data_IF_509776983437
#
_entry.id   IF_509776983437
#
_cell.length_a   1.000
_cell.length_b   1.000
_cell.length_c   1.000
_cell.angle_alpha   90.00
_cell.angle_beta   90.00
_cell.angle_gamma   90.00
#
_symmetry.space_group_name_H-M   'P 1'
#
loop_
_entity.id
_entity.type
_entity.pdbx_description
1 polymer ?
#
# COMPACT_ATOMS: atom_id res chain seq x y z
N UNK A 1 -55.81 -3.35 -29.62
CA UNK A 1 -55.57 -3.42 -28.38
C UNK A 1 -54.36 -2.98 -27.66
N UNK A 2 -53.49 -2.20 -27.91
CA UNK A 2 -51.75 -2.70 -27.17
C UNK A 2 -51.79 -0.66 -27.23
N UNK A 3 -51.61 -0.50 -25.81
CA UNK A 3 -51.14 1.27 -25.38
C UNK A 3 -49.97 1.41 -25.36
N UNK A 4 -49.73 2.23 -24.89
CA UNK A 4 -48.24 3.24 -25.32
C UNK A 4 -47.25 1.95 -24.29
N UNK A 5 -45.69 2.43 -24.65
CA UNK A 5 -44.83 2.54 -23.88
C UNK A 5 -43.48 3.09 -24.27
N UNK A 6 -43.98 4.49 -24.27
CA UNK A 6 -43.00 5.67 -24.37
C UNK A 6 -43.05 6.38 -22.76
N UNK A 7 -41.86 6.84 -22.71
CA UNK A 7 -41.36 7.98 -21.34
C UNK A 7 -40.80 6.65 -19.99
N UNK A 8 -39.75 5.55 -19.93
CA UNK A 8 -39.45 5.69 -18.30
C UNK A 8 -37.69 5.97 -18.58
N UNK A 9 -37.31 6.77 -19.92
CA UNK A 9 -35.51 6.89 -19.93
C UNK A 9 -35.53 8.76 -19.05
N UNK A 10 -36.65 9.35 -19.03
CA UNK A 10 -36.60 10.89 -18.73
C UNK A 10 -36.52 11.15 -17.61
N UNK A 11 -37.13 10.52 -17.09
CA UNK A 11 -37.19 11.04 -15.08
C UNK A 11 -36.02 10.26 -14.14
N UNK A 12 -34.92 9.85 -14.93
CA UNK A 12 -33.46 9.39 -14.11
C UNK A 12 -32.53 10.67 -14.34
N UNK A 13 -32.89 11.94 -15.47
CA UNK A 13 -31.78 12.73 -15.72
C UNK A 13 -32.02 13.95 -14.85
N UNK A 14 -33.46 14.06 -14.19
CA UNK A 14 -33.93 15.63 -13.21
C UNK A 14 -33.78 15.43 -11.89
N UNK A 15 -33.31 14.02 -11.64
CA UNK A 15 -32.91 14.00 -9.82
C UNK A 15 -31.28 14.11 -9.92
N UNK A 16 -30.64 14.52 -10.27
CA UNK A 16 -29.79 15.05 -9.81
C UNK A 16 -29.25 16.75 -10.05
N UNK A 17 -30.83 17.45 -9.76
CA UNK A 17 -30.19 18.96 -9.71
C UNK A 17 -30.78 19.41 -8.62
N UNK A 18 -31.59 18.64 -7.17
CA UNK A 18 -32.13 18.80 -5.99
C UNK A 18 -30.71 18.22 -4.84
N UNK A 19 -29.91 17.85 -5.24
CA UNK A 19 -29.16 17.69 -4.12
C UNK A 19 -28.07 18.67 -4.05
N UNK A 20 -27.75 19.89 -3.14
CA UNK A 20 -26.70 20.75 -3.77
C UNK A 20 -25.46 20.31 -3.33
N UNK A 21 -25.48 20.31 -5.20
CA UNK A 21 -23.50 20.25 -5.53
C UNK A 21 -23.60 22.00 -4.96
N UNK A 22 -22.86 22.17 -3.74
CA UNK A 22 -21.92 23.23 -3.55
C UNK A 22 -20.61 23.09 -4.43
N UNK A 23 -20.63 23.71 -5.36
CA UNK A 23 -19.79 23.92 -6.17
C UNK A 23 -18.67 24.89 -5.09
N UNK A 24 -18.08 24.07 -4.60
CA UNK A 24 -16.72 24.55 -3.68
C UNK A 24 -16.20 25.82 -4.78
N UNK A 25 -16.25 27.25 -4.55
CA UNK A 25 -15.27 28.32 -4.90
C UNK A 25 -14.03 27.49 -4.45
N UNK A 26 -13.12 27.63 -6.10
CA UNK A 26 -11.60 26.81 -5.21
C UNK A 26 -10.95 28.03 -4.44
N UNK A 27 -11.19 27.39 -3.19
CA UNK A 27 -10.50 28.32 -1.88
C UNK A 27 -9.18 29.04 -2.33
N UNK A 28 -9.69 30.36 -2.27
CA UNK A 28 -8.33 31.24 -2.14
C UNK A 28 -6.87 31.17 -1.35
N UNK A 29 -7.96 30.37 0.35
CA UNK A 29 -6.68 30.61 1.16
C UNK A 29 -6.16 28.71 1.42
N UNK A 30 -6.66 27.76 0.71
CA UNK A 30 -6.34 26.62 1.29
C UNK A 30 -5.10 26.26 -0.08
N UNK A 31 -3.94 26.58 1.00
CA UNK A 31 -2.71 25.84 0.50
C UNK A 31 -2.43 24.56 1.41
N UNK A 32 -1.50 23.87 0.62
CA UNK A 32 -0.85 22.34 0.77
C UNK A 32 -0.68 22.50 2.29
N UNK A 33 -0.14 23.69 3.26
CA UNK A 33 0.35 23.93 4.14
C UNK A 33 -0.97 23.91 5.69
N UNK A 34 -2.46 23.76 4.94
CA UNK A 34 -2.86 23.90 5.87
C UNK A 34 -3.53 22.58 6.38
N UNK A 35 -3.54 21.81 5.74
CA UNK A 35 -3.84 20.40 6.27
C UNK A 35 -3.25 19.58 5.51
N UNK A 36 -2.97 18.29 6.66
CA UNK A 36 -1.63 17.58 6.85
C UNK A 36 -1.47 16.94 5.54
N UNK A 37 -0.38 15.68 5.80
CA UNK A 37 -0.36 14.86 4.41
C UNK A 37 -1.86 14.18 4.31
N UNK A 38 -2.18 13.91 3.18
CA UNK A 38 -3.33 13.18 2.45
C UNK A 38 -4.72 13.54 3.01
N UNK A 39 -5.18 14.77 3.09
CA UNK A 39 -6.19 15.72 3.74
C UNK A 39 -6.47 16.35 2.50
N UNK A 40 -7.94 16.35 2.17
CA UNK A 40 -8.24 17.50 1.24
C UNK A 40 -8.98 18.57 2.09
N UNK A 41 -8.59 20.08 1.97
CA UNK A 41 -9.22 21.22 2.86
C UNK A 41 -10.32 21.41 1.72
N UNK A 42 -11.66 22.12 3.20
CA UNK A 42 -12.98 22.51 2.47
C UNK A 42 -12.61 24.32 3.26
N UNK A 43 -13.50 24.83 2.29
CA UNK A 43 -13.27 26.67 3.11
C UNK A 43 -14.81 26.62 3.12
N UNK A 44 -15.43 27.30 3.67
CA UNK A 44 -16.53 27.25 3.86
C UNK A 44 -17.15 28.71 3.77
N UNK A 45 -18.18 29.45 3.69
CA UNK A 45 -18.59 30.41 3.09
C UNK A 45 -18.16 31.34 4.36
N UNK A 46 -18.31 31.22 6.04
CA UNK A 46 -17.82 31.76 6.92
C UNK A 46 -16.40 31.68 7.14
N UNK A 47 -15.44 31.49 6.06
CA UNK A 47 -13.84 31.40 6.24
C UNK A 47 -13.80 30.21 7.26
N UNK A 48 -13.89 28.88 7.68
CA UNK A 48 -13.71 27.90 8.62
C UNK A 48 -13.13 27.30 7.25
N UNK A 49 -12.33 26.79 8.18
CA UNK A 49 -11.35 25.28 7.18
C UNK A 49 -11.61 24.26 7.37
N UNK A 50 -11.98 23.08 6.89
CA UNK A 50 -11.67 22.03 7.39
C UNK A 50 -11.33 20.83 6.75
N UNK A 51 -10.17 20.00 7.44
CA UNK A 51 -9.60 18.76 6.70
C UNK A 51 -10.13 17.85 6.75
N UNK A 52 -10.67 16.73 6.06
CA UNK A 52 -11.14 15.80 6.12
C UNK A 52 -9.55 14.60 4.82
N UNK A 53 -9.96 13.58 5.58
CA UNK A 53 -9.29 12.63 4.81
C UNK A 53 -9.81 12.20 3.23
N UNK A 54 -8.46 12.16 2.33
CA UNK A 54 -8.69 11.80 0.53
C UNK A 54 -9.67 10.59 0.65
N UNK A 55 -10.50 10.47 -0.18
CA UNK A 55 -11.32 9.27 -0.49
C UNK A 55 -10.91 7.81 -0.34
N UNK A 56 -8.89 8.27 -0.37
CA UNK A 56 -8.34 7.22 -0.80
C UNK A 56 -7.79 7.15 0.60
N UNK A 57 -7.80 7.63 1.62
CA UNK A 57 -7.58 7.32 2.89
C UNK A 57 -8.61 7.45 3.94
N UNK A 58 -8.36 7.18 5.52
CA UNK A 58 -9.32 6.66 6.33
C UNK A 58 -8.37 7.43 7.38
N UNK A 59 -8.99 8.32 8.41
CA UNK A 59 -8.55 9.04 9.50
C UNK A 59 -8.13 7.94 10.55
N UNK A 60 -6.74 7.47 11.03
CA UNK A 60 -6.27 6.79 12.22
C UNK A 60 -6.52 7.79 13.13
N UNK A 61 -8.13 7.52 14.00
CA UNK A 61 -7.96 7.94 15.46
C UNK A 61 -6.95 8.07 16.43
N UNK A 62 -6.10 7.15 16.24
CA UNK A 62 -4.80 7.14 17.52
C UNK A 62 -3.56 8.34 16.81
N UNK A 63 -3.51 8.10 15.84
CA UNK A 63 -2.62 9.54 15.07
C UNK A 63 -3.15 11.02 15.20
N UNK A 64 -4.74 10.83 14.90
CA UNK A 64 -4.52 11.86 13.81
C UNK A 64 -4.48 11.83 12.62
N UNK A 65 -3.87 10.99 11.75
CA UNK A 65 -3.23 11.27 10.51
C UNK A 65 -4.26 10.35 9.58
N UNK A 66 -4.37 10.91 8.10
CA UNK A 66 -4.93 10.49 7.14
C UNK A 66 -3.85 8.98 6.80
N UNK A 67 -4.21 7.68 6.48
CA UNK A 67 -3.78 6.78 6.38
C UNK A 67 -4.47 5.91 5.22
N UNK A 68 -3.00 6.19 4.03
CA UNK A 68 -3.62 5.65 3.00
C UNK A 68 -4.07 3.61 2.50
N UNK A 69 -5.28 3.51 2.00
CA UNK A 69 -5.39 2.68 2.15
C UNK A 69 -4.44 1.07 1.22
N UNK A 70 -4.57 0.05 2.12
CA UNK A 70 -4.00 -0.91 1.10
C UNK A 70 -4.33 -2.55 1.81
N UNK A 71 -3.89 -3.70 1.35
CA UNK A 71 -4.40 -4.77 1.73
C UNK A 71 -3.32 -5.97 1.58
N UNK A 72 -3.16 -6.55 2.68
CA UNK A 72 -2.14 -8.06 2.58
C UNK A 72 -3.62 -9.37 2.06
N UNK A 73 -3.50 -9.79 1.46
CA UNK A 73 -4.30 -11.30 0.42
C UNK A 73 -3.56 -11.94 0.25
N UNK A 74 -3.95 -12.94 0.49
CA UNK A 74 -3.31 -14.69 0.33
C UNK A 74 -3.28 -14.41 -1.28
N UNK A 75 -1.83 -15.09 -1.68
CA UNK A 75 -1.61 -15.03 -2.66
C UNK A 75 -2.47 -16.18 -3.96
N UNK A 76 -2.89 -15.41 -5.12
CA UNK A 76 -3.58 -15.96 -6.06
C UNK A 76 -3.14 -16.15 -7.16
N UNK A 77 -2.54 -16.43 -8.44
CA UNK A 77 -2.55 -16.32 -9.72
C UNK A 77 -3.21 -14.97 -10.75
N UNK A 78 -4.34 -14.85 -10.14
CA UNK A 78 -5.29 -14.16 -10.87
C UNK A 78 -4.96 -12.68 -10.42
N UNK A 79 -4.22 -12.44 -9.29
CA UNK A 79 -3.82 -11.18 -8.99
C UNK A 79 -2.61 -10.83 -9.69
N UNK A 80 -1.74 -11.66 -10.66
CA UNK A 80 -0.51 -11.27 -11.65
C UNK A 80 -1.72 -9.99 -12.39
N UNK A 81 -3.11 -10.44 -12.97
CA UNK A 81 -3.33 -8.83 -13.83
C UNK A 81 -4.33 -8.01 -12.95
N UNK A 82 -4.17 -8.04 -11.68
CA UNK A 82 -4.91 -6.77 -11.01
C UNK A 82 -3.81 -5.52 -10.57
N UNK A 83 -4.39 -4.53 -11.25
CA UNK A 83 -3.31 -3.27 -11.59
C UNK A 83 -3.11 -2.89 -9.95
N UNK A 84 -4.10 -3.22 -8.63
CA UNK A 84 -3.41 -2.58 -7.62
C UNK A 84 -2.66 -3.66 -6.80
N UNK A 85 -1.96 -4.90 -7.37
CA UNK A 85 -0.93 -5.60 -7.13
C UNK A 85 0.48 -4.40 -7.02
N UNK A 86 1.13 -4.75 -5.87
CA UNK A 86 2.60 -3.85 -5.84
C UNK A 86 3.32 -4.44 -6.94
N UNK A 87 3.98 -3.83 -7.84
CA UNK A 87 4.63 -3.96 -8.96
C UNK A 87 5.63 -5.67 -8.49
N UNK A 88 5.81 -5.78 -9.59
CA UNK A 88 6.74 -7.34 -9.35
C UNK A 88 7.24 -6.63 -10.60
N UNK A 89 8.68 -7.08 -10.54
CA UNK A 89 9.74 -6.92 -11.41
C UNK A 89 9.88 -8.25 -12.65
N UNK A 90 10.13 -8.45 -13.74
CA UNK A 90 9.67 -8.89 -14.81
C UNK A 90 10.69 -9.57 -14.85
N UNK A 91 11.70 -10.70 -14.34
CA UNK A 91 12.40 -11.18 -14.48
C UNK A 91 12.88 -12.45 -16.07
N UNK A 92 13.70 -13.19 -16.83
CA UNK A 92 13.73 -14.18 -17.86
C UNK A 92 12.97 -15.28 -17.73
N UNK A 93 12.15 -15.88 -16.81
CA UNK A 93 11.54 -16.64 -16.78
C UNK A 93 10.29 -16.64 -15.64
N UNK A 94 10.46 -15.70 -14.34
CA UNK A 94 9.99 -15.65 -13.22
C UNK A 94 9.17 -13.91 -12.69
N UNK A 95 8.63 -13.79 -12.14
CA UNK A 95 8.28 -12.32 -12.04
C UNK A 95 8.92 -12.28 -10.55
N UNK A 96 9.83 -10.95 -9.70
CA UNK A 96 10.41 -11.01 -8.52
C UNK A 96 9.46 -9.51 -8.34
N UNK A 97 8.83 -9.98 -6.75
CA UNK A 97 8.13 -8.92 -6.11
C UNK A 97 8.28 -8.89 -4.69
N UNK A 98 7.27 -8.52 -3.86
CA UNK A 98 7.47 -8.47 -2.28
C UNK A 98 5.94 -9.00 -2.39
N UNK A 99 6.36 -10.39 -1.09
CA UNK A 99 5.33 -10.82 0.00
C UNK A 99 5.57 -10.62 1.41
N UNK A 100 4.61 -11.44 2.35
CA UNK A 100 5.09 -11.50 3.29
C UNK A 100 4.36 -13.55 3.76
N UNK A 101 4.92 -13.85 4.77
CA UNK A 101 4.76 -15.37 5.28
C UNK A 101 4.68 -14.80 6.67
N UNK A 102 3.46 -15.53 6.94
CA UNK A 102 3.10 -15.86 8.77
C UNK A 102 4.34 -17.25 9.10
N UNK A 103 4.41 -17.10 9.94
CA UNK A 103 5.32 -18.40 11.26
C UNK A 103 4.85 -18.83 12.27
N UNK A 104 5.14 -19.89 12.50
CA UNK A 104 4.04 -20.66 13.72
C UNK A 104 4.39 -20.35 15.35
N UNK A 105 5.71 -18.99 15.47
CA UNK A 105 6.13 -17.83 16.16
C UNK A 105 4.91 -16.99 16.52
N UNK A 106 4.54 -16.78 15.48
CA UNK A 106 3.44 -15.48 15.68
C UNK A 106 4.26 -14.33 14.40
N UNK A 107 5.61 -14.42 14.22
CA UNK A 107 6.07 -13.83 13.53
C UNK A 107 5.54 -13.71 12.09
N UNK A 108 5.36 -12.03 11.51
CA UNK A 108 4.77 -12.17 10.27
C UNK A 108 5.98 -11.35 9.64
N UNK A 109 6.53 -11.68 8.46
CA UNK A 109 7.73 -11.38 7.67
C UNK A 109 7.65 -10.93 6.33
N UNK A 110 7.94 -9.38 6.16
CA UNK A 110 7.89 -9.42 3.94
C UNK A 110 9.24 -10.00 4.04
N UNK A 111 9.32 -9.83 2.34
CA UNK A 111 10.36 -10.94 1.34
C UNK A 111 10.21 -10.81 0.26
N UNK A 112 11.43 -10.98 -0.64
CA UNK A 112 11.26 -11.46 -1.78
C UNK A 112 10.81 -12.61 -2.37
N UNK A 113 9.66 -12.64 -2.90
CA UNK A 113 9.10 -13.78 -3.69
C UNK A 113 9.00 -13.57 -5.01
N UNK A 114 9.37 -15.19 -5.82
CA UNK A 114 9.44 -15.39 -6.96
C UNK A 114 8.16 -16.19 -7.17
N UNK A 115 7.71 -15.89 -8.71
CA UNK A 115 6.74 -16.13 -8.98
C UNK A 115 7.21 -17.05 -10.53
N UNK A 116 7.20 -18.12 -11.00
CA UNK A 116 7.37 -18.55 -11.95
C UNK A 116 6.28 -18.56 -13.24
N UNK A 117 6.61 -18.29 -14.74
CA UNK A 117 5.73 -17.85 -15.19
C UNK A 117 5.18 -19.30 -16.01
N UNK A 118 5.82 -20.56 -16.00
CA UNK A 118 5.41 -21.87 -16.67
C UNK A 118 4.18 -22.55 -15.53
N UNK A 119 4.70 -22.07 -13.97
CA UNK A 119 3.93 -22.31 -12.90
C UNK A 119 3.76 -21.43 -11.94
N UNK A 120 2.96 -20.54 -12.67
CA UNK A 120 2.70 -19.66 -11.36
C UNK A 120 2.01 -19.75 -9.79
N UNK A 121 1.63 -21.15 -9.92
CA UNK A 121 1.68 -22.01 -8.70
C UNK A 121 2.60 -21.97 -7.74
N UNK A 122 3.74 -22.64 -8.50
CA UNK A 122 4.95 -22.76 -7.99
C UNK A 122 5.88 -21.30 -7.29
N UNK A 123 5.57 -21.07 -6.29
CA UNK A 123 6.03 -19.63 -5.94
C UNK A 123 7.44 -20.13 -4.78
N UNK A 124 8.67 -19.42 -5.00
CA UNK A 124 9.46 -19.49 -3.95
C UNK A 124 9.40 -17.91 -3.48
N UNK A 125 9.87 -17.99 -1.46
CA UNK A 125 10.13 -16.89 -0.89
C UNK A 125 11.12 -17.19 -0.48
N UNK A 126 12.34 -16.02 -0.59
CA UNK A 126 13.53 -16.10 -0.46
C UNK A 126 13.81 -15.88 1.17
N UNK A 127 12.72 -16.83 2.19
CA UNK A 127 13.33 -17.13 3.40
C UNK A 127 12.71 -18.20 3.72
N UNK A 128 13.76 -19.19 3.40
CA UNK A 128 13.77 -20.41 3.56
C UNK A 128 12.73 -21.58 2.41
N UNK A 129 13.46 -22.55 2.39
CA UNK A 129 12.71 -23.61 1.31
C UNK A 129 11.83 -24.78 2.41
N UNK A 130 10.50 -23.84 2.60
CA UNK A 130 9.51 -24.65 3.58
C UNK A 130 8.69 -25.26 2.75
N UNK A 131 8.44 -26.57 2.75
CA UNK A 131 8.09 -27.67 2.48
C UNK A 131 6.49 -27.25 2.92
N UNK A 132 5.98 -26.57 2.53
CA UNK A 132 4.29 -26.91 2.09
C UNK A 132 3.35 -25.96 2.15
N UNK A 133 3.19 -25.29 3.76
CA UNK A 133 2.07 -24.73 4.48
C UNK A 133 1.60 -23.48 4.61
N UNK A 134 2.76 -22.49 4.44
CA UNK A 134 1.70 -20.89 4.36
C UNK A 134 1.77 -20.44 3.56
N UNK A 135 0.04 -20.23 2.80
CA UNK A 135 0.13 -19.25 1.82
C UNK A 135 0.44 -17.73 2.00
N UNK A 136 1.27 -17.39 1.01
CA UNK A 136 1.94 -16.12 1.25
C UNK A 136 0.75 -14.91 0.90
N UNK A 137 0.84 -13.86 1.47
CA UNK A 137 0.69 -12.91 1.20
C UNK A 137 1.11 -11.68 0.47
N UNK A 138 0.13 -10.75 -0.79
CA UNK A 138 0.85 -10.45 -1.42
C UNK A 138 0.08 -8.33 -1.03
N UNK A 139 0.90 -7.60 -1.50
CA UNK A 139 0.40 -6.35 -1.13
C UNK A 139 -0.44 -5.58 -2.42
N UNK A 140 -1.58 -5.33 -2.44
CA UNK A 140 -2.71 -4.64 -2.81
C UNK A 140 -2.75 -2.99 -2.53
N UNK A 141 -2.27 -2.06 -3.43
CA UNK A 141 -2.44 -0.96 -2.95
C UNK A 141 -3.99 -0.39 -3.36
N UNK A 142 -5.11 -0.19 -2.46
CA UNK A 142 -5.79 0.16 -3.15
C UNK A 142 -6.35 1.36 -3.47
N UNK A 143 -5.58 2.26 -3.41
CA UNK A 143 -4.81 3.99 -3.49
C UNK A 143 -3.92 4.48 -3.65
N UNK A 144 -3.42 5.47 -4.24
CA UNK A 144 -2.62 6.16 -4.09
C UNK A 144 -1.08 5.17 -4.88
N UNK A 145 -0.11 5.97 -4.72
CA UNK A 145 0.96 5.13 -5.27
C UNK A 145 2.22 5.24 -4.08
N UNK A 146 2.59 4.00 -4.82
CA UNK A 146 4.17 3.33 -3.73
C UNK A 146 5.52 4.27 -4.21
N UNK A 147 6.37 4.41 -3.07
CA UNK A 147 7.43 5.23 -3.46
C UNK A 147 8.64 4.39 -2.29
N UNK A 148 9.97 3.89 -2.78
CA UNK A 148 11.20 4.14 -2.06
C UNK A 148 11.46 5.15 -1.74
N UNK A 149 11.87 5.46 -0.48
CA UNK A 149 12.32 6.42 -0.10
C UNK A 149 13.59 6.12 0.76
N UNK A 150 14.42 6.62 0.73
CA UNK A 150 16.00 6.58 1.28
C UNK A 150 15.66 6.80 2.85
N UNK A 151 16.04 5.92 3.94
CA UNK A 151 15.91 6.10 5.11
C UNK A 151 17.39 5.33 5.67
N UNK A 152 17.63 5.88 7.30
CA UNK A 152 18.49 4.94 8.02
C UNK A 152 18.20 4.96 9.38
N UNK A 153 19.10 4.30 10.15
CA UNK A 153 19.36 4.13 11.85
C UNK A 153 18.07 3.98 12.25
N UNK A 154 16.82 3.40 11.68
CA UNK A 154 15.55 2.78 12.27
C UNK A 154 14.79 4.43 12.26
N UNK A 155 14.75 5.13 11.45
CA UNK A 155 13.68 6.27 11.15
C UNK A 155 12.43 5.47 10.57
N UNK A 156 11.41 5.75 10.71
CA UNK A 156 9.98 5.40 9.68
C UNK A 156 9.87 6.39 9.33
N UNK A 157 9.81 6.76 7.44
CA UNK A 157 9.19 7.53 6.98
C UNK A 157 7.82 7.68 7.28
N UNK A 158 7.02 8.98 7.22
CA UNK A 158 5.63 8.84 6.83
C UNK A 158 5.12 8.16 5.61
N UNK A 159 3.89 7.53 6.14
CA UNK A 159 3.11 6.95 5.28
C UNK A 159 3.96 5.47 4.97
N UNK A 160 4.71 4.92 6.03
CA UNK A 160 5.62 3.50 5.43
C UNK A 160 5.12 2.68 6.06
N UNK A 161 4.91 1.45 5.04
CA UNK A 161 4.19 0.45 5.10
C UNK A 161 4.60 -0.64 5.51
N UNK A 162 3.36 -1.16 6.73
CA UNK A 162 3.49 -2.10 7.67
C UNK A 162 3.89 -3.50 6.84
N UNK A 163 5.13 -4.29 7.17
CA UNK A 163 5.08 -5.22 6.66
C UNK A 163 4.61 -6.32 7.66
N UNK A 164 5.14 -6.35 8.54
CA UNK A 164 4.24 -7.11 9.18
C UNK A 164 4.31 -7.16 10.71
N UNK A 165 4.71 -8.32 11.82
CA UNK A 165 5.17 -8.08 13.05
C UNK A 165 6.54 -8.97 13.50
N UNK A 166 7.79 -9.08 14.68
CA UNK A 166 8.73 -9.47 14.18
C UNK A 166 9.10 -9.60 16.05
N UNK A 167 8.99 -10.45 16.84
CA UNK A 167 9.51 -10.46 18.45
C UNK A 167 8.74 -9.50 19.19
N UNK A 168 7.22 -9.67 18.75
CA UNK A 168 6.26 -8.63 19.10
C UNK A 168 6.32 -7.29 18.82
N UNK A 169 7.27 -6.70 17.77
CA UNK A 169 7.33 -5.39 17.35
C UNK A 169 6.85 -5.34 16.12
N UNK A 170 6.13 -3.98 15.79
CA UNK A 170 5.78 -3.56 13.92
C UNK A 170 7.37 -3.71 13.23
N UNK A 171 6.68 -3.99 12.39
CA UNK A 171 8.14 -3.97 11.23
C UNK A 171 7.97 -3.71 9.51
N UNK A 172 8.21 -3.20 9.44
CA UNK A 172 8.63 -1.83 7.60
C UNK A 172 9.11 -2.36 6.37
N UNK A 173 8.23 -2.43 5.29
CA UNK A 173 9.02 -3.04 4.27
C UNK A 173 10.36 -1.67 4.19
N UNK A 174 11.40 -2.84 3.67
CA UNK A 174 12.42 -2.11 3.46
C UNK A 174 13.26 -2.57 2.33
N UNK A 175 14.22 -2.01 1.31
CA UNK A 175 14.97 -2.78 -0.01
C UNK A 175 16.61 -2.24 0.59
N UNK A 176 17.86 -3.44 0.13
CA UNK A 176 18.93 -3.19 0.06
C UNK A 176 19.48 -3.01 -1.19
N UNK A 177 20.36 -2.12 -1.88
CA UNK A 177 20.78 -3.07 -2.90
C UNK A 177 21.77 -3.53 -2.90
N UNK A 178 22.27 -4.95 -3.26
CA UNK A 178 23.13 -5.85 -3.33
C UNK A 178 23.27 -6.34 -4.59
N UNK A 179 24.70 -5.62 -4.99
CA UNK A 179 24.69 -5.73 -6.63
C UNK A 179 24.86 -7.06 -6.99
N UNK A 180 23.97 -7.53 -8.41
CA UNK A 180 23.52 -6.36 -9.29
C UNK A 180 21.57 -5.48 -8.95
N UNK A 181 21.49 -5.96 -7.74
CA UNK A 181 19.93 -6.14 -7.66
C UNK A 181 19.39 -5.68 -6.11
N UNK A 182 18.25 -5.16 -6.05
CA UNK A 182 17.46 -4.68 -4.87
C UNK A 182 16.71 -5.90 -4.59
N UNK A 183 17.05 -6.29 -2.78
CA UNK A 183 16.61 -7.15 -2.15
C UNK A 183 15.81 -6.87 -1.32
N UNK A 184 14.72 -7.29 -1.36
CA UNK A 184 13.80 -6.91 -0.45
C UNK A 184 13.58 -7.66 1.14
N UNK A 185 13.43 -7.29 2.31
CA UNK A 185 13.30 -7.68 3.22
C UNK A 185 12.27 -6.75 4.82
N UNK A 186 12.75 -5.97 5.44
CA UNK A 186 12.19 -5.85 6.74
C UNK A 186 13.13 -4.62 7.53
N UNK A 187 12.31 -3.71 8.20
CA UNK A 187 13.03 -3.08 8.61
C UNK A 187 12.68 -3.23 10.36
N UNK A 188 13.34 -3.35 11.66
CA UNK A 188 12.96 -3.58 12.52
C UNK A 188 13.59 -2.13 13.57
N UNK A 189 12.63 -1.46 14.17
CA UNK A 189 12.76 0.33 14.23
C UNK A 189 13.69 -0.06 15.53
N UNK A 190 13.30 -0.87 16.66
CA UNK A 190 14.03 -1.29 17.56
C UNK A 190 15.75 -1.90 17.60
N UNK A 191 15.90 -2.14 16.36
CA UNK A 191 17.05 -3.02 15.88
C UNK A 191 18.32 -1.54 15.07
N UNK A 192 17.45 -0.64 14.85
CA UNK A 192 17.78 0.18 13.63
C UNK A 192 18.18 -0.30 12.09
N UNK A 193 17.94 -1.20 12.20
CA UNK A 193 18.42 -1.62 11.04
C UNK A 193 17.38 -3.03 9.82
N UNK A 194 17.50 -2.51 8.60
CA UNK A 194 17.18 -3.34 7.30
C UNK A 194 17.75 -4.41 7.52
N UNK A 195 16.99 -5.77 7.30
CA UNK A 195 17.12 -7.23 7.42
C UNK A 195 16.73 -7.53 5.99
N UNK A 196 17.61 -8.17 5.30
CA UNK A 196 16.75 -8.83 3.53
C UNK A 196 16.97 -10.20 3.52
N UNK A 197 16.10 -10.81 2.91
CA UNK A 197 15.57 -12.09 2.80
C UNK A 197 16.55 -12.96 2.74
N UNK A 198 17.80 -12.72 1.52
CA UNK A 198 18.34 -13.59 0.83
C UNK A 198 19.22 -13.74 2.28
N UNK A 199 20.03 -12.75 2.91
CA UNK A 199 21.27 -12.74 3.73
C UNK A 199 20.12 -12.36 5.45
N UNK A 200 19.39 -13.25 6.12
CA UNK A 200 19.06 -13.00 7.06
C UNK A 200 19.83 -12.63 8.80
N UNK A 201 21.00 -13.25 8.53
CA UNK A 201 21.93 -12.71 9.72
C UNK A 201 22.57 -11.26 9.32
N UNK A 202 22.78 -10.39 8.11
CA UNK A 202 23.08 -9.09 7.95
C UNK A 202 22.04 -8.20 7.96
N UNK A 203 22.60 -7.28 8.49
CA UNK A 203 21.97 -5.99 9.51
C UNK A 203 22.57 -4.62 8.38
N UNK A 204 21.47 -3.83 7.84
CA UNK A 204 21.86 -2.59 7.06
C UNK A 204 21.53 -1.37 7.89
N UNK A 205 22.23 -0.37 8.19
CA UNK A 205 21.39 1.04 8.76
C UNK A 205 21.39 1.92 7.42
N UNK A 206 21.71 1.54 6.17
CA UNK A 206 20.88 2.33 5.62
C UNK A 206 20.44 1.65 4.33
N UNK A 207 19.05 2.52 4.38
CA UNK A 207 17.90 1.39 3.43
C UNK A 207 17.39 2.31 2.76
N UNK A 208 16.45 1.33 1.54
CA UNK A 208 14.99 2.37 1.23
C UNK A 208 13.56 1.74 1.89
N UNK A 209 12.94 2.76 2.75
CA UNK A 209 11.90 2.04 3.27
C UNK A 209 10.43 2.03 2.33
N UNK A 210 10.07 1.46 1.80
CA UNK A 210 8.62 1.26 1.38
C UNK A 210 7.65 2.41 1.91
N UNK A 211 6.61 3.48 1.36
CA UNK A 211 5.77 4.17 0.85
C UNK A 211 4.60 4.22 0.44
N UNK A 212 3.72 4.58 1.09
CA UNK A 212 2.37 4.76 0.18
C UNK A 212 2.34 6.56 0.48
N UNK A 213 1.74 7.03 -1.15
CA UNK A 213 1.59 8.55 -1.24
C UNK A 213 0.24 8.79 -2.36
N UNK A 214 -0.74 9.67 -1.44
CA UNK A 214 -1.58 10.13 -2.38
C UNK A 214 -1.36 11.01 -3.72
N UNK A 215 -1.73 10.71 -4.53
CA UNK A 215 -1.39 11.12 -5.47
C UNK A 215 -2.43 12.80 -5.70
#
# INVERSE_FOLDING_TARGET
>A
MKVAYVDMIVFMYVIQILIGSSHGIPARNCTATTCGDNEQCHEYDDRSISCTCSEFAYRNHATDQCVVKYNWVNYDPKLLSDPRLMQFEKGSDRYHGLGRLSYDNGDILPGEMEVFFKKPRDITFFFIAHNGYNKPEVLLIDSGTTKWIYSSNGVIENNAIIGGKKENEIIYICRIYIYPEYIIGWMQPSKRSCYVSRKPNSRYESYKILTVQIG
#
